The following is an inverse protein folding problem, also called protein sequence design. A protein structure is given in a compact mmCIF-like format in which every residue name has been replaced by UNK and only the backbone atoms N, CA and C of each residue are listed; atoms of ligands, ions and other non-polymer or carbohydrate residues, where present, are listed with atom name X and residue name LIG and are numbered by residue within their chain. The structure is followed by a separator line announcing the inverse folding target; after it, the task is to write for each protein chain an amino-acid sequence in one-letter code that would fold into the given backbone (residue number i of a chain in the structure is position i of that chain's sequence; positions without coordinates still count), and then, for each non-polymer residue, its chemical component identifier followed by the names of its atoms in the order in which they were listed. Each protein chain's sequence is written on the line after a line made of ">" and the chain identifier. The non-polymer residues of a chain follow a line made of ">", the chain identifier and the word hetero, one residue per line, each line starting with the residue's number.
data_IF_770552171210
#
_entry.id   IF_770552171210
#
_cell.length_a   1.000
_cell.length_b   1.000
_cell.length_c   1.000
_cell.angle_alpha   90.00
_cell.angle_beta   90.00
_cell.angle_gamma   90.00
#
_symmetry.space_group_name_H-M   'P 1'
#
loop_
_entity.id
_entity.type
_entity.pdbx_description
1 polymer ?
#
# COMPACT_ATOMS: atom_id res chain seq x y z
N UNK A 1 14.65 17.93 5.88
CA UNK A 1 14.08 17.14 5.50
C UNK A 1 13.33 17.70 4.80
N UNK A 2 13.28 17.49 3.32
CA UNK A 2 12.46 17.58 2.08
C UNK A 2 11.03 17.71 2.31
N UNK A 3 10.00 18.78 2.05
CA UNK A 3 8.94 18.65 2.20
C UNK A 3 8.09 17.75 1.24
N UNK A 4 7.52 17.15 1.11
CA UNK A 4 7.03 15.91 0.09
C UNK A 4 6.35 16.74 -0.16
N UNK A 5 5.94 17.42 -1.60
CA UNK A 5 5.03 18.08 -2.93
C UNK A 5 3.94 16.74 -2.89
N UNK A 6 3.05 17.41 -3.20
CA UNK A 6 1.52 16.68 -3.40
C UNK A 6 1.73 16.25 -4.93
N UNK A 7 2.42 16.60 -5.88
CA UNK A 7 2.92 15.73 -6.70
C UNK A 7 3.64 14.76 -6.92
N UNK A 8 4.52 14.70 -5.63
CA UNK A 8 5.53 13.21 -5.15
C UNK A 8 4.56 12.25 -4.73
N UNK A 9 3.31 12.51 -3.92
CA UNK A 9 2.34 12.02 -3.20
C UNK A 9 1.32 11.62 -4.29
N UNK A 10 0.85 12.11 -5.35
CA UNK A 10 0.34 11.92 -6.22
C UNK A 10 0.81 10.59 -7.23
N UNK A 11 1.89 10.89 -7.16
CA UNK A 11 2.76 9.67 -8.36
C UNK A 11 3.13 8.52 -7.50
N UNK A 12 3.37 8.80 -5.96
CA UNK A 12 3.84 7.57 -5.28
C UNK A 12 1.99 6.83 -5.17
N UNK A 13 0.89 6.98 -5.27
CA UNK A 13 -0.31 6.81 -5.27
C UNK A 13 -0.96 6.07 -6.57
N UNK A 14 -0.65 6.86 -7.67
CA UNK A 14 -0.65 6.01 -9.04
C UNK A 14 0.32 4.67 -8.91
N UNK A 15 1.50 5.16 -8.71
CA UNK A 15 2.31 4.11 -8.80
C UNK A 15 2.26 2.51 -7.91
N UNK A 16 1.32 2.86 -6.67
CA UNK A 16 1.18 1.90 -5.70
C UNK A 16 -0.09 1.15 -6.56
N UNK A 17 -1.23 1.99 -6.84
CA UNK A 17 -2.21 1.77 -8.12
C UNK A 17 -1.48 0.34 -9.27
N UNK A 18 -0.86 1.10 -9.94
CA UNK A 18 -0.36 0.01 -10.91
C UNK A 18 0.27 -1.12 -10.90
N UNK A 19 0.92 -1.14 -9.67
CA UNK A 19 1.64 -2.05 -9.17
C UNK A 19 0.45 -3.53 -8.65
N UNK A 20 -0.46 -2.85 -8.08
CA UNK A 20 -1.66 -3.57 -7.73
C UNK A 20 -2.30 -4.46 -8.68
N UNK A 21 -2.79 -3.65 -9.60
CA UNK A 21 -3.38 -4.15 -11.21
C UNK A 21 -2.42 -5.54 -11.47
N UNK A 22 -1.49 -5.44 -11.62
CA UNK A 22 -0.29 -6.38 -11.92
C UNK A 22 -0.32 -7.63 -11.24
N UNK A 23 -0.74 -7.65 -10.13
CA UNK A 23 -0.75 -8.74 -9.10
C UNK A 23 -2.30 -9.84 -9.80
N UNK A 24 -1.68 -11.09 -9.95
CA UNK A 24 -2.97 -12.23 -10.54
C UNK A 24 -3.32 -12.33 -9.69
N UNK A 25 -3.85 -12.47 -8.54
CA UNK A 25 -4.83 -13.03 -7.67
C UNK A 25 -6.04 -11.73 -7.82
N UNK A 26 -7.24 -11.69 -7.99
CA UNK A 26 -8.18 -10.73 -8.20
C UNK A 26 -8.33 -10.38 -6.63
N UNK A 27 -8.70 -11.60 -5.74
CA UNK A 27 -9.01 -10.73 -4.30
C UNK A 27 -7.73 -9.82 -3.47
N UNK A 28 -6.53 -10.28 -3.86
CA UNK A 28 -5.53 -9.68 -3.18
C UNK A 28 -5.82 -8.68 -4.08
N UNK A 29 -5.66 -8.13 -5.46
CA UNK A 29 -6.14 -6.80 -6.19
C UNK A 29 -6.99 -6.03 -5.63
N UNK A 30 -8.15 -5.92 -5.28
CA UNK A 30 -9.42 -5.74 -4.94
C UNK A 30 -9.27 -5.29 -3.11
N UNK A 31 -8.34 -6.32 -2.57
CA UNK A 31 -8.12 -5.96 -1.03
C UNK A 31 -7.30 -4.53 -1.04
N UNK A 32 -5.82 -4.59 -2.09
CA UNK A 32 -4.55 -3.71 -2.14
C UNK A 32 -5.42 -2.39 -2.20
N UNK A 33 -6.03 -2.55 -3.39
CA UNK A 33 -6.71 -1.34 -4.31
C UNK A 33 -7.43 -0.85 -3.39
N UNK A 34 -8.32 -1.27 -2.79
CA UNK A 34 -9.14 -0.66 -1.50
C UNK A 34 -8.68 -0.07 -0.44
N UNK A 35 -7.31 -0.69 0.55
CA UNK A 35 -6.68 -0.38 1.26
C UNK A 35 -5.93 0.94 1.09
N UNK A 36 -5.18 1.09 -0.12
CA UNK A 36 -4.15 2.21 -0.79
C UNK A 36 -5.43 3.11 -1.16
N UNK A 37 -6.73 2.83 -1.75
CA UNK A 37 -7.66 4.12 -1.53
C UNK A 37 -8.02 4.64 -0.15
N UNK A 38 -8.28 4.31 0.83
CA UNK A 38 -8.68 4.53 2.01
C UNK A 38 -7.82 5.23 2.83
N UNK A 39 -6.27 4.56 2.55
CA UNK A 39 -5.53 5.52 3.45
C UNK A 39 -5.09 6.35 2.65
N UNK A 40 -4.70 6.81 1.21
CA UNK A 40 -4.56 8.29 0.85
C UNK A 40 -5.74 8.90 1.44
N UNK A 41 -7.37 8.39 1.11
CA UNK A 41 -8.28 9.30 1.48
C UNK A 41 -8.08 9.37 2.99
N UNK A 42 -7.82 8.67 3.74
CA UNK A 42 -7.84 9.14 5.09
C UNK A 42 -6.71 10.46 5.55
N UNK A 43 -5.45 10.19 4.70
CA UNK A 43 -4.66 11.00 5.38
C UNK A 43 -4.40 12.47 4.21
N UNK A 44 -5.30 12.58 3.76
CA UNK A 44 -5.34 13.41 3.02
C UNK A 44 -5.06 15.09 2.99
N UNK A 45 -5.49 15.21 4.44
CA UNK A 45 -6.03 16.29 5.23
C UNK A 45 -4.63 16.66 6.24
N UNK A 46 -3.76 15.56 6.34
CA UNK A 46 -2.77 15.37 7.06
C UNK A 46 -1.76 16.33 7.09
N UNK A 47 -2.25 17.76 8.43
CA UNK A 47 -1.75 18.99 8.80
C UNK A 47 -0.15 18.55 9.54
N UNK A 48 -0.03 17.47 10.00
CA UNK A 48 1.34 17.31 10.93
C UNK A 48 2.50 16.43 9.80
N UNK A 49 2.98 17.35 9.95
CA UNK A 49 4.65 17.22 8.94
C UNK A 49 5.53 15.81 9.50
N UNK A 50 5.35 15.18 10.44
CA UNK A 50 5.86 13.93 11.08
C UNK A 50 5.31 12.53 10.67
N UNK A 51 4.19 13.06 11.19
CA UNK A 51 2.83 12.16 10.65
C UNK A 51 3.13 11.92 8.95
N UNK A 52 2.84 12.99 8.72
CA UNK A 52 2.61 12.72 7.08
C UNK A 52 3.98 11.96 6.50
N UNK A 53 4.95 12.35 6.87
CA UNK A 53 6.40 11.50 6.60
C UNK A 53 6.53 10.01 6.94
N UNK A 54 6.13 9.38 7.76
CA UNK A 54 5.87 8.53 8.34
C UNK A 54 4.85 7.21 7.60
N UNK A 55 3.60 8.15 7.38
CA UNK A 55 2.85 7.51 5.80
C UNK A 55 3.28 7.43 4.52
N UNK A 56 3.99 8.57 4.75
CA UNK A 56 5.11 8.04 2.98
C UNK A 56 5.85 7.34 2.88
N UNK A 57 6.82 6.84 3.83
CA UNK A 57 7.57 6.58 4.25
C UNK A 57 7.30 4.70 3.89
N UNK A 58 5.70 4.58 4.78
CA UNK A 58 5.12 3.29 5.04
C UNK A 58 4.42 2.52 3.45
N UNK A 59 4.32 3.94 2.66
CA UNK A 59 3.87 3.44 1.44
C UNK A 59 4.86 3.76 0.24
N UNK A 60 6.18 4.34 0.39
CA UNK A 60 6.96 3.67 -0.36
C UNK A 60 7.58 2.11 -0.11
N UNK A 61 7.62 1.45 0.95
CA UNK A 61 7.84 0.28 1.80
C UNK A 61 6.80 -0.47 1.14
N UNK A 62 5.30 -0.36 1.04
CA UNK A 62 4.54 -0.96 0.39
C UNK A 62 4.62 -1.08 -1.26
N UNK A 63 5.01 -0.15 -1.54
CA UNK A 63 5.36 0.00 -3.11
C UNK A 63 6.02 -0.76 -3.73
N UNK A 64 7.54 -0.92 -2.77
CA UNK A 64 8.32 -2.01 -3.31
C UNK A 64 8.33 -3.56 -2.86
N UNK A 65 7.53 -3.62 -1.61
CA UNK A 65 6.82 -4.83 -1.51
C UNK A 65 6.27 -5.71 -2.59
N UNK A 66 5.29 -4.44 -3.40
CA UNK A 66 4.26 -4.95 -4.52
C UNK A 66 5.23 -5.10 -5.87
N UNK A 67 6.26 -4.21 -5.68
CA UNK A 67 7.19 -4.36 -6.64
C UNK A 67 7.66 -6.25 -7.43
N UNK A 68 8.46 -6.05 -5.88
CA UNK A 68 8.74 -7.58 -5.52
C UNK A 68 8.07 -8.45 -5.61
N UNK A 69 6.76 -8.73 -5.11
CA UNK A 69 5.85 -9.15 -5.34
C UNK A 69 5.34 -9.62 -6.71
N UNK A 70 5.56 -8.69 -7.17
CA UNK A 70 5.06 -8.68 -9.28
C UNK A 70 6.37 -8.88 -9.77
N UNK A 71 7.88 -9.05 -9.37
CA UNK A 71 8.93 -9.93 -9.63
C UNK A 71 9.26 -10.93 -9.89
N UNK A 72 8.32 -11.99 -8.74
CA UNK A 72 8.23 -13.28 -8.56
C UNK A 72 9.00 -13.52 -7.25
N UNK A 73 9.11 -12.60 -6.54
CA UNK A 73 10.10 -12.76 -4.81
C UNK A 73 8.77 -13.43 -3.87
N UNK A 74 9.33 -14.87 -3.66
CA UNK A 74 8.18 -15.66 -3.24
C UNK A 74 8.11 -15.38 -1.81
N UNK A 75 8.38 -14.81 -1.00
CA UNK A 75 8.46 -13.90 0.37
C UNK A 75 7.63 -12.83 0.18
N UNK A 76 7.48 -12.16 -1.12
CA UNK A 76 6.33 -11.04 -0.93
C UNK A 76 5.60 -11.12 -1.55
N UNK A 77 5.21 -12.33 -2.27
CA UNK A 77 4.21 -12.91 -2.72
C UNK A 77 3.19 -13.54 -1.85
N UNK A 78 3.52 -14.40 -0.93
CA UNK A 78 3.33 -15.03 0.47
C UNK A 78 2.96 -13.53 1.34
N UNK A 79 3.66 -12.88 1.57
CA UNK A 79 3.22 -11.47 2.36
C UNK A 79 1.95 -10.59 1.53
N UNK A 80 1.92 -10.78 0.43
CA UNK A 80 0.86 -10.02 -0.56
C UNK A 80 -0.83 -10.90 -0.29
N UNK A 81 -0.13 -12.64 -0.35
CA UNK A 81 -1.60 -13.34 -0.22
C UNK A 81 -2.03 -13.14 1.13
N UNK A 82 -1.44 -13.47 2.50
CA UNK A 82 -1.52 -13.45 3.72
C UNK A 82 -2.17 -12.04 4.41
N UNK A 83 -2.14 -10.78 3.41
CA UNK A 83 -2.50 -9.30 3.84
C UNK A 83 -3.92 -9.70 3.26
N UNK A 84 -4.32 -10.29 2.23
CA UNK A 84 -5.22 -10.09 1.13
C UNK A 84 -6.34 -10.70 2.05
N UNK A 85 -5.69 -12.17 2.23
CA UNK A 85 -6.64 -13.72 3.39
C UNK A 85 -7.01 -13.69 4.50
N UNK A 86 -6.76 -12.38 4.91
CA UNK A 86 -7.03 -11.28 6.71
C UNK A 86 -5.84 -12.21 7.49
N UNK A 87 -4.95 -13.11 7.08
CA UNK A 87 -4.05 -13.86 8.25
C UNK A 87 -2.69 -12.40 8.72
N UNK A 88 -2.95 -11.34 7.48
CA UNK A 88 -1.97 -10.27 8.54
C UNK A 88 -3.12 -9.00 7.43
N UNK A 89 -2.81 -7.93 8.64
CA UNK A 89 -3.39 -6.45 7.93
C UNK A 89 -4.86 -6.61 8.57
N UNK A 90 -5.29 -5.51 7.78
CA UNK A 90 -6.92 -4.87 8.94
C UNK A 90 -7.75 -6.07 8.98
N UNK A 91 -8.28 -6.65 7.98
CA UNK A 91 -9.00 -7.79 7.86
C UNK A 91 -8.94 -8.55 9.10
N UNK A 92 -7.68 -9.46 9.62
CA UNK A 92 -7.18 -9.86 10.33
C UNK A 92 -8.07 -9.30 11.86
N UNK A 93 -8.35 -8.04 11.95
CA UNK A 93 -8.67 -7.44 13.59
C UNK A 93 -10.36 -7.74 13.25
N UNK A 94 -11.16 -8.24 11.94
CA UNK A 94 -12.88 -8.24 11.65
C UNK A 94 -12.73 -9.52 11.99
N UNK A 95 -12.10 -11.08 11.86
CA UNK A 95 -12.03 -11.66 12.23
C UNK A 95 -12.03 -12.60 13.52
N UNK A 96 -11.80 -11.91 14.50
CA UNK A 96 -11.84 -11.93 15.56
C UNK A 96 -12.62 -11.15 16.36
#
# INVERSE_FOLDING_TARGET
>A
MGSTSRFEVLSLYRSLLRETHKLPDPLVRFTYSTYIRDRFRKNAQLLDEGLRYRKIKTARQKLRQLQAANSGDKTAVSRTLRFAYGITGPIHHQNL
#
